data_IF_603813551638
#
_entry.id   IF_603813551638
#
_cell.length_a   1.000
_cell.length_b   1.000
_cell.length_c   1.000
_cell.angle_alpha   90.00
_cell.angle_beta   90.00
_cell.angle_gamma   90.00
#
_symmetry.space_group_name_H-M   'P 1'
#
loop_
_entity.id
_entity.type
_entity.pdbx_description
1 polymer ?
#
# COMPACT_ATOMS: atom_id res chain seq x y z
N UNK A 1 -2.31 20.84 4.37
CA UNK A 1 -1.75 19.94 5.37
C UNK A 1 -0.48 20.68 5.84
N UNK A 2 -0.36 20.05 7.26
CA UNK A 2 1.07 20.47 7.62
C UNK A 2 0.64 21.73 8.89
N UNK A 3 -0.57 21.59 9.49
CA UNK A 3 -0.54 22.62 10.38
C UNK A 3 -0.86 21.69 11.65
N UNK A 4 -2.26 20.97 11.76
CA UNK A 4 -2.53 20.32 12.88
C UNK A 4 -1.55 18.79 13.10
N UNK A 5 -0.69 18.51 12.29
CA UNK A 5 0.50 17.50 12.52
C UNK A 5 1.30 17.82 12.46
N UNK A 6 2.00 18.91 13.22
CA UNK A 6 3.10 19.66 13.88
C UNK A 6 2.85 20.15 15.32
N UNK A 7 1.37 19.98 15.66
CA UNK A 7 1.50 20.44 17.48
C UNK A 7 1.93 19.37 18.19
N UNK A 8 2.48 20.14 18.88
CA UNK A 8 2.96 18.66 20.11
C UNK A 8 2.36 17.59 20.41
N UNK A 9 0.95 17.50 20.38
CA UNK A 9 0.20 16.56 20.81
C UNK A 9 -0.04 15.52 19.80
N UNK A 10 0.45 16.25 18.60
CA UNK A 10 0.16 15.50 17.78
C UNK A 10 1.88 14.47 17.33
N UNK A 11 2.56 15.38 17.48
CA UNK A 11 3.85 14.21 17.63
C UNK A 11 4.02 13.14 18.68
N UNK A 12 3.38 13.40 19.91
CA UNK A 12 3.26 12.75 20.99
C UNK A 12 3.20 11.01 20.10
N UNK A 13 1.97 11.18 19.25
CA UNK A 13 1.21 9.75 18.34
C UNK A 13 1.97 9.60 16.95
N UNK A 14 2.85 10.63 16.76
CA UNK A 14 3.70 9.60 15.66
C UNK A 14 4.60 11.53 15.38
N UNK A 15 6.42 10.58 15.70
CA UNK A 15 7.12 11.36 15.89
C UNK A 15 7.41 12.06 14.70
N UNK A 16 7.27 11.35 13.63
CA UNK A 16 7.91 11.99 12.08
C UNK A 16 6.29 13.26 11.62
N UNK A 17 5.16 13.33 12.49
CA UNK A 17 3.98 14.27 12.22
C UNK A 17 3.68 13.63 11.08
N UNK A 18 3.99 12.75 10.38
CA UNK A 18 3.25 12.01 9.02
C UNK A 18 1.54 11.53 9.58
N UNK A 19 0.56 11.88 8.29
CA UNK A 19 -0.55 11.29 8.64
C UNK A 19 -0.60 9.96 7.33
N UNK A 20 -1.49 8.96 7.90
CA UNK A 20 -2.42 9.02 8.98
C UNK A 20 -1.81 8.20 10.15
N UNK A 21 -3.23 8.65 11.10
CA UNK A 21 -2.55 7.88 12.56
C UNK A 21 -4.06 7.37 13.25
N UNK A 22 -4.27 6.09 13.84
CA UNK A 22 -5.36 6.34 14.50
C UNK A 22 -5.49 6.22 15.84
N UNK A 23 -5.70 6.70 16.61
CA UNK A 23 -6.22 6.46 17.89
C UNK A 23 -7.01 5.41 18.28
N UNK A 24 -6.29 4.61 19.18
CA UNK A 24 -7.33 3.22 19.94
C UNK A 24 -7.46 3.29 21.41
N UNK A 25 -7.77 2.45 22.11
CA UNK A 25 -8.07 2.47 23.44
C UNK A 25 -6.72 2.10 23.81
N UNK A 26 -5.74 1.51 23.47
CA UNK A 26 -4.72 1.17 24.17
C UNK A 26 -3.31 2.09 23.71
N UNK A 27 -3.10 3.19 23.02
CA UNK A 27 -2.50 4.18 22.09
C UNK A 27 -2.61 4.40 20.96
N UNK A 28 -2.15 5.47 20.61
CA UNK A 28 -1.64 5.47 18.69
C UNK A 28 -1.36 4.42 18.03
N UNK A 29 -1.79 4.30 16.64
CA UNK A 29 -0.80 3.54 15.81
C UNK A 29 -0.86 4.26 14.53
N UNK A 30 0.60 4.55 14.15
CA UNK A 30 0.59 5.28 12.56
C UNK A 30 1.36 3.92 11.70
N UNK A 31 1.95 4.95 10.62
CA UNK A 31 1.84 3.92 9.25
C UNK A 31 0.66 3.46 8.93
N UNK A 32 0.06 3.33 7.42
CA UNK A 32 -1.03 3.19 6.89
C UNK A 32 -1.16 1.74 7.07
N UNK A 33 -0.32 1.03 6.33
CA UNK A 33 -0.63 -0.25 6.38
C UNK A 33 -0.46 -1.19 7.70
N UNK A 34 0.20 -0.09 8.74
CA UNK A 34 -0.10 -0.94 10.12
C UNK A 34 -1.76 -0.75 10.39
N UNK A 35 -2.25 0.71 10.65
CA UNK A 35 -3.61 0.78 10.76
C UNK A 35 -4.37 -0.23 10.05
N UNK A 36 -4.01 -0.12 8.78
CA UNK A 36 -5.23 -1.43 8.06
C UNK A 36 -5.21 -2.82 8.46
N UNK A 37 -3.57 -3.17 9.18
CA UNK A 37 -4.05 -4.48 9.76
C UNK A 37 -4.95 -4.54 11.17
N UNK A 38 -4.38 -3.85 12.00
CA UNK A 38 -5.32 -3.34 13.10
C UNK A 38 -6.63 -2.94 12.82
N UNK A 39 -7.35 -2.48 11.99
CA UNK A 39 -8.45 -2.83 11.75
C UNK A 39 -9.07 -4.09 11.38
N UNK A 40 -8.23 -4.47 10.13
CA UNK A 40 -8.83 -5.33 9.99
C UNK A 40 -8.54 -7.07 10.82
N UNK A 41 -8.04 -6.74 12.39
CA UNK A 41 -8.08 -7.93 13.30
C UNK A 41 -8.95 -7.74 14.74
N UNK A 42 -9.85 -6.10 14.20
CA UNK A 42 -10.73 -5.90 15.31
C UNK A 42 -11.86 -7.27 15.50
N UNK A 43 -12.05 -7.62 14.30
CA UNK A 43 -12.93 -9.18 14.44
C UNK A 43 -12.20 -10.37 13.70
N UNK A 44 -12.27 -11.27 14.85
CA UNK A 44 -11.73 -12.31 14.92
C UNK A 44 -11.67 -13.37 13.53
N UNK A 45 -13.06 -12.67 12.99
CA UNK A 45 -13.77 -13.31 11.77
C UNK A 45 -13.80 -12.62 10.52
N UNK A 46 -13.18 -11.84 10.63
CA UNK A 46 -12.46 -10.67 9.29
C UNK A 46 -11.68 -11.55 8.07
N UNK A 47 -12.83 -11.79 6.74
CA UNK A 47 -11.70 -12.38 5.74
C UNK A 47 -10.87 -11.52 5.10
N UNK A 48 -10.44 -10.31 5.78
CA UNK A 48 -9.78 -9.65 4.91
C UNK A 48 -8.79 -9.36 4.75
N UNK A 49 -7.94 -10.03 5.81
CA UNK A 49 -6.53 -10.15 6.41
C UNK A 49 -6.05 -12.01 6.32
N UNK A 50 -6.71 -12.64 5.58
CA UNK A 50 -6.91 -13.88 5.43
C UNK A 50 -7.02 -14.50 6.85
N UNK A 51 -7.29 -15.93 6.34
CA UNK A 51 -7.92 -16.89 7.63
C UNK A 51 -6.41 -18.10 7.99
N UNK A 52 -5.86 -18.39 6.78
CA UNK A 52 -4.08 -19.19 7.46
C UNK A 52 -3.17 -17.93 7.12
N UNK A 53 -1.60 -18.51 7.73
CA UNK A 53 -0.48 -18.04 7.32
C UNK A 53 0.18 -17.23 6.16
N UNK A 54 -0.30 -18.32 5.55
CA UNK A 54 0.47 -18.21 3.88
C UNK A 54 -0.90 -17.33 3.02
N UNK A 55 -2.32 -17.35 3.29
CA UNK A 55 -2.97 -15.94 2.97
C UNK A 55 -2.70 -14.84 3.28
N UNK A 56 -2.49 -14.81 4.83
CA UNK A 56 -1.80 -13.38 5.37
C UNK A 56 -0.33 -12.76 4.73
N UNK A 57 0.44 -13.85 4.46
CA UNK A 57 1.51 -13.39 3.86
C UNK A 57 1.31 -12.98 2.84
N UNK A 58 0.51 -13.46 1.86
CA UNK A 58 0.08 -13.21 0.41
C UNK A 58 -0.39 -11.81 0.49
N UNK A 59 -1.58 -11.45 1.59
CA UNK A 59 -2.16 -10.11 1.65
C UNK A 59 -1.22 -9.30 1.82
N UNK A 60 0.46 -9.42 3.08
CA UNK A 60 1.82 -8.64 3.38
C UNK A 60 2.11 -8.43 2.30
N UNK A 61 2.55 -9.35 1.62
CA UNK A 61 2.98 -9.04 0.36
C UNK A 61 2.72 -8.11 -0.47
N UNK A 62 1.82 -7.96 -0.88
CA UNK A 62 0.94 -7.06 -1.51
C UNK A 62 1.08 -5.71 -0.98
N UNK A 63 0.65 -5.87 0.00
CA UNK A 63 0.69 -4.04 1.02
C UNK A 63 2.05 -4.04 1.00
N UNK A 64 2.97 -4.64 1.13
CA UNK A 64 4.70 -3.98 1.17
C UNK A 64 4.95 -3.75 -0.35
N UNK A 65 4.87 -4.86 -1.17
CA UNK A 65 4.67 -3.83 -2.87
C UNK A 65 4.57 -3.18 -3.29
N UNK A 66 2.89 -3.18 -2.79
CA UNK A 66 2.14 -1.13 -3.07
C UNK A 66 3.30 -0.44 -2.47
N UNK A 67 3.32 -0.65 -1.20
CA UNK A 67 4.16 0.64 -0.37
C UNK A 67 5.65 0.90 -0.65
N UNK A 68 6.35 0.09 -1.33
CA UNK A 68 7.52 -0.12 -1.82
C UNK A 68 8.15 -0.07 -3.20
N UNK A 69 7.31 -0.31 -4.35
CA UNK A 69 7.21 -0.42 -5.85
C UNK A 69 6.24 0.43 -6.07
N UNK A 70 5.16 0.67 -6.13
CA UNK A 70 4.46 1.54 -6.50
C UNK A 70 4.09 2.95 -5.61
N UNK A 71 4.01 3.25 -4.75
CA UNK A 71 3.87 4.47 -3.74
C UNK A 71 4.92 5.78 -4.32
N UNK A 72 5.96 4.75 -4.28
CA UNK A 72 7.13 6.24 -4.69
C UNK A 72 6.96 6.53 -6.42
N UNK A 73 6.80 5.32 -6.79
CA UNK A 73 6.54 6.02 -8.70
C UNK A 73 5.61 6.99 -8.62
N UNK A 74 4.65 6.19 -8.36
CA UNK A 74 3.19 7.27 -8.06
C UNK A 74 4.07 8.79 -7.76
N UNK A 75 4.16 8.78 -6.81
CA UNK A 75 4.52 10.19 -5.62
C UNK A 75 5.53 10.89 -6.86
N UNK A 76 6.61 9.97 -7.39
CA UNK A 76 7.46 10.95 -7.96
C UNK A 76 6.65 11.69 -9.42
N UNK A 77 5.97 11.22 -10.07
CA UNK A 77 5.13 11.41 -11.23
C UNK A 77 3.93 12.48 -11.16
N UNK A 78 3.62 11.98 -9.85
CA UNK A 78 1.85 12.92 -9.55
C UNK A 78 2.38 14.30 -8.96
N UNK A 79 3.38 14.14 -7.84
CA UNK A 79 3.28 15.53 -7.19
C UNK A 79 3.98 16.40 -7.34
N UNK A 80 5.11 16.67 -9.20
CA UNK A 80 4.87 17.39 -9.52
C UNK A 80 4.61 18.11 -10.29
N UNK A 81 3.13 17.66 -10.48
CA UNK A 81 2.04 17.98 -11.84
C UNK A 81 1.03 18.62 -10.73
N UNK A 82 0.85 18.32 -9.46
CA UNK A 82 0.12 19.06 -8.82
C UNK A 82 0.83 20.28 -7.87
N UNK A 83 2.46 20.56 -8.17
CA UNK A 83 2.56 21.52 -7.71
C UNK A 83 3.32 21.33 -6.43
N UNK A 84 3.23 20.43 -5.30
CA UNK A 84 3.79 19.70 -4.43
C UNK A 84 5.69 19.78 -4.35
N UNK A 85 6.42 19.57 -5.74
CA UNK A 85 7.58 19.02 -6.14
C UNK A 85 7.98 19.70 -7.45
N UNK A 86 9.36 20.31 -7.47
CA UNK A 86 10.19 20.65 -9.06
C UNK A 86 9.59 19.79 -9.80
N UNK A 87 9.44 19.95 -11.21
CA UNK A 87 9.45 18.82 -12.36
C UNK A 87 10.74 19.02 -12.77
N UNK A 88 11.46 17.58 -12.99
CA UNK A 88 12.32 17.32 -13.20
C UNK A 88 12.49 16.22 -14.26
N UNK A 89 12.53 16.10 -15.85
CA UNK A 89 12.26 14.67 -16.46
C UNK A 89 12.84 13.73 -16.10
N UNK A 90 14.15 14.10 -16.01
CA UNK A 90 14.76 12.43 -15.70
C UNK A 90 14.35 11.78 -14.27
N UNK A 91 14.14 12.39 -13.43
CA UNK A 91 13.37 11.68 -12.14
C UNK A 91 11.74 11.35 -12.51
N UNK A 92 10.69 12.10 -13.90
CA UNK A 92 9.44 11.44 -14.30
C UNK A 92 9.79 10.44 -15.06
N UNK A 93 11.10 10.58 -15.72
CA UNK A 93 11.35 9.34 -16.85
C UNK A 93 11.80 7.72 -16.19
N UNK A 94 12.55 8.02 -14.27
CA UNK A 94 12.99 6.74 -13.70
C UNK A 94 11.38 6.61 -13.07
N UNK A 95 10.87 7.50 -12.97
CA UNK A 95 9.20 7.26 -11.99
C UNK A 95 8.30 6.23 -12.74
N UNK A 96 8.05 6.54 -13.80
CA UNK A 96 8.06 6.01 -15.53
C UNK A 96 8.00 4.70 -14.98
N UNK A 97 9.34 4.07 -15.80
CA UNK A 97 9.81 2.86 -15.94
C UNK A 97 9.74 2.26 -14.86
N UNK A 98 9.74 2.89 -13.64
CA UNK A 98 9.71 1.44 -12.29
C UNK A 98 8.36 1.52 -12.06
N UNK A 99 7.52 2.60 -12.72
CA UNK A 99 5.82 1.76 -11.93
C UNK A 99 4.89 1.14 -13.36
N UNK A 100 5.97 1.43 -14.58
CA UNK A 100 6.12 0.29 -15.48
C UNK A 100 6.23 -1.20 -15.37
N UNK A 101 7.60 -1.61 -14.77
CA UNK A 101 7.62 -2.80 -14.25
C UNK A 101 7.29 -3.42 -13.22
N UNK A 102 6.68 -2.39 -12.00
CA UNK A 102 5.96 -2.59 -11.21
C UNK A 102 4.42 -3.70 -11.85
N UNK A 103 3.83 -2.65 -12.23
CA UNK A 103 2.58 -2.63 -12.72
C UNK A 103 2.63 -4.11 -13.82
N UNK A 104 3.50 -4.02 -14.46
CA UNK A 104 4.08 -5.59 -15.39
C UNK A 104 3.80 -6.61 -14.40
N UNK A 105 4.84 -6.51 -12.90
CA UNK A 105 4.83 -7.43 -12.16
C UNK A 105 3.73 -7.98 -11.68
N UNK A 106 2.28 -7.24 -11.07
CA UNK A 106 1.42 -7.48 -10.78
C UNK A 106 0.59 -7.82 -11.78
N UNK A 107 0.27 -7.56 -12.77
CA UNK A 107 0.05 -8.10 -14.32
C UNK A 107 0.54 -9.65 -14.25
N UNK A 108 1.13 -9.93 -14.23
CA UNK A 108 1.33 -11.23 -14.40
C UNK A 108 1.18 -12.05 -13.59
N UNK A 109 0.82 -11.74 -12.14
CA UNK A 109 0.66 -12.42 -11.30
C UNK A 109 -1.15 -12.29 -11.47
N UNK A 110 -1.76 -11.48 -11.25
CA UNK A 110 -3.48 -11.52 -11.71
C UNK A 110 -3.55 -12.47 -12.89
N UNK A 111 -2.53 -11.92 -14.26
CA UNK A 111 -2.79 -13.22 -15.24
C UNK A 111 -2.87 -14.69 -14.94
N UNK A 112 -2.16 -14.98 -14.15
CA UNK A 112 -1.88 -16.57 -13.78
C UNK A 112 -2.75 -16.65 -12.72
N UNK A 113 -3.26 -16.16 -12.31
CA UNK A 113 -4.58 -16.65 -10.93
C UNK A 113 -5.95 -16.64 -12.10
N UNK A 114 -5.99 -15.74 -13.16
CA UNK A 114 -7.14 -15.91 -14.08
C UNK A 114 -6.83 -17.20 -15.13
N UNK A 115 -5.61 -17.40 -15.16
CA UNK A 115 -5.37 -18.72 -16.02
C UNK A 115 -5.30 -19.55 -15.63
N UNK A 116 -5.11 -19.77 -14.13
CA UNK A 116 -5.60 -21.16 -13.47
C UNK A 116 -6.88 -21.29 -13.19
N UNK A 117 -7.82 -20.00 -12.53
CA UNK A 117 -9.15 -20.50 -12.67
C UNK A 117 -9.53 -20.95 -14.46
N UNK A 118 -9.23 -20.30 -15.29
CA UNK A 118 -9.47 -20.99 -16.31
C UNK A 118 -9.06 -22.31 -16.75
N UNK A 119 -8.05 -23.07 -16.86
CA UNK A 119 -7.91 -24.67 -16.42
C UNK A 119 -7.94 -25.11 -15.61
N UNK A 120 -8.50 -24.59 -14.45
CA UNK A 120 -9.72 -25.34 -13.80
C UNK A 120 -10.82 -25.86 -14.44
N UNK A 121 -11.69 -24.64 -15.33
CA UNK A 121 -12.32 -24.58 -16.16
C UNK A 121 -12.74 -25.71 -17.18
N UNK A 122 -11.26 -25.82 -18.21
CA UNK A 122 -11.02 -26.66 -18.65
C UNK A 122 -10.94 -28.55 -18.74
N UNK A 123 -10.43 -28.38 -17.76
CA UNK A 123 -10.42 -30.02 -16.43
C UNK A 123 -11.41 -30.65 -16.47
N UNK A 124 -12.58 -29.88 -16.26
CA UNK A 124 -14.49 -30.31 -15.45
C UNK A 124 -15.08 -30.28 -16.71
N UNK A 125 -14.91 -30.39 -18.08
CA UNK A 125 -15.67 -30.73 -19.13
C UNK A 125 -15.12 -31.50 -19.86
#
# INVERSE_FOLDING_TARGET
>A
MGVSNKTPEFLKMNPLGKVPVLETPDGPVFESNAIARYVARLKDDNPLFGSSRIEQAHVEQWMDFAATEVDPGVAWYLYPRLGYLPYVSTTEETAISSLKRSLGALNTHQFALLLVSMLIWYTLL
#
